data_IF_424307622472
#
_entry.id   IF_424307622472
#
_cell.length_a   1.000
_cell.length_b   1.000
_cell.length_c   1.000
_cell.angle_alpha   90.00
_cell.angle_beta   90.00
_cell.angle_gamma   90.00
#
_symmetry.space_group_name_H-M   'P 1'
#
loop_
_entity.id
_entity.type
_entity.pdbx_description
1 polymer ?
#
# COMPACT_ATOMS: atom_id res chain seq x y z
N UNK A 1 -4.81 -0.29 13.35
CA UNK A 1 -3.65 -0.76 14.36
C UNK A 1 -2.71 -2.07 13.75
N UNK A 2 -2.71 -3.13 13.49
CA UNK A 2 -2.63 -4.10 12.70
C UNK A 2 -1.46 -3.91 11.89
N UNK A 3 -1.87 -3.34 10.60
CA UNK A 3 -1.46 -2.81 9.44
C UNK A 3 -0.46 -2.07 9.71
N UNK A 4 -0.06 -1.11 10.57
CA UNK A 4 1.16 -0.04 11.00
C UNK A 4 2.29 -1.27 11.48
N UNK A 5 1.76 -2.05 12.82
CA UNK A 5 2.50 -2.65 13.48
C UNK A 5 2.95 -4.13 12.57
N UNK A 6 2.62 -4.44 11.67
CA UNK A 6 2.97 -5.63 10.47
C UNK A 6 4.37 -4.89 9.91
N UNK A 7 3.88 -3.80 9.21
CA UNK A 7 4.73 -2.68 8.29
C UNK A 7 6.13 -2.39 8.86
N UNK A 8 5.78 -1.79 11.20
CA UNK A 8 7.21 -1.75 11.07
C UNK A 8 7.82 -2.83 11.69
N UNK A 9 7.79 -3.98 11.63
CA UNK A 9 8.24 -5.24 11.87
C UNK A 9 9.27 -5.56 10.24
N UNK A 10 8.48 -5.02 9.44
CA UNK A 10 9.17 -4.95 8.06
C UNK A 10 9.95 -4.20 7.92
N UNK A 11 9.74 -3.16 8.01
CA UNK A 11 11.03 -2.06 8.29
C UNK A 11 11.86 -2.21 9.24
N UNK A 12 11.99 -2.52 10.19
CA UNK A 12 13.04 -3.19 11.13
C UNK A 12 14.11 -4.14 10.65
N UNK A 13 12.94 -5.15 9.79
CA UNK A 13 13.90 -6.47 9.19
C UNK A 13 14.43 -5.46 7.75
N UNK A 14 13.83 -4.79 7.21
CA UNK A 14 14.47 -4.72 6.04
C UNK A 14 14.70 -3.50 5.54
N UNK A 15 14.56 -2.18 5.91
CA UNK A 15 14.90 -1.04 6.36
C UNK A 15 16.43 -0.86 6.23
N UNK A 16 16.93 0.17 5.51
CA UNK A 16 18.60 0.42 5.50
C UNK A 16 18.81 -0.69 4.65
N UNK A 17 18.40 -1.99 4.32
CA UNK A 17 18.79 -2.45 3.33
C UNK A 17 19.41 -2.21 2.33
N UNK A 18 18.46 -1.32 1.30
CA UNK A 18 18.45 -0.98 -0.10
C UNK A 18 17.73 0.12 -0.20
N UNK A 19 18.24 1.02 -1.24
CA UNK A 19 17.40 2.57 -1.32
C UNK A 19 16.18 2.14 -2.05
N UNK A 20 15.80 0.98 -3.23
CA UNK A 20 14.56 0.72 -3.35
C UNK A 20 13.66 0.35 -2.69
N UNK A 21 13.85 -0.57 -1.36
CA UNK A 21 13.52 -1.11 -0.50
C UNK A 21 13.29 0.21 0.26
N UNK A 22 13.60 1.11 0.97
CA UNK A 22 13.66 2.29 1.98
C UNK A 22 12.95 2.97 1.05
N UNK A 23 12.56 3.07 -0.33
CA UNK A 23 11.54 3.98 -0.90
C UNK A 23 10.11 3.49 -1.25
N UNK A 24 10.06 1.86 -1.07
CA UNK A 24 8.50 1.53 -1.02
C UNK A 24 8.14 1.37 0.18
N UNK A 25 8.92 1.69 1.17
CA UNK A 25 8.71 1.36 2.90
C UNK A 25 7.73 2.49 3.13
N UNK A 26 8.78 3.67 2.82
CA UNK A 26 8.67 5.41 3.27
C UNK A 26 7.28 5.68 2.35
N UNK A 27 6.77 5.12 1.37
CA UNK A 27 5.70 5.71 0.91
C UNK A 27 4.93 4.76 0.99
N UNK A 28 4.60 3.56 1.43
CA UNK A 28 3.67 2.44 2.17
C UNK A 28 3.10 3.34 3.70
N UNK A 29 4.74 3.79 4.21
CA UNK A 29 4.23 4.04 5.58
C UNK A 29 3.05 5.33 5.48
N UNK A 30 3.59 6.53 4.77
CA UNK A 30 2.54 7.32 4.41
C UNK A 30 1.11 7.06 3.84
N UNK A 31 0.62 6.26 2.79
CA UNK A 31 -0.22 5.83 2.63
C UNK A 31 -1.04 5.18 3.69
N UNK A 32 -0.39 3.98 4.66
CA UNK A 32 -0.83 3.36 6.01
C UNK A 32 -1.58 4.54 7.51
N UNK A 33 -0.58 5.92 7.20
CA UNK A 33 -0.68 6.80 8.14
C UNK A 33 -2.17 7.50 7.84
N UNK A 34 -2.38 7.51 6.39
CA UNK A 34 -3.17 8.51 5.83
C UNK A 34 -4.96 7.96 5.76
N UNK A 35 -4.58 6.40 5.59
CA UNK A 35 -6.20 5.39 5.79
C UNK A 35 -6.33 5.30 7.11
N UNK A 36 -5.22 5.61 8.00
CA UNK A 36 -5.78 4.94 8.97
C UNK A 36 -6.57 6.61 9.91
N UNK A 37 -6.22 7.42 9.20
CA UNK A 37 -6.65 8.90 9.74
C UNK A 37 -8.39 9.16 9.33
N UNK A 38 -8.40 8.53 7.68
CA UNK A 38 -9.74 9.10 7.53
C UNK A 38 -10.72 7.70 8.13
N UNK A 39 -9.88 6.23 8.77
CA UNK A 39 -10.71 5.15 9.25
C UNK A 39 -11.07 5.82 10.71
N UNK A 40 -10.45 6.39 11.43
CA UNK A 40 -10.36 6.81 12.68
C UNK A 40 -11.58 7.78 12.41
N UNK A 41 -12.27 8.65 11.76
CA UNK A 41 -13.33 9.70 11.18
C UNK A 41 -14.77 8.86 11.41
N UNK A 42 -14.24 7.70 10.93
CA UNK A 42 -15.54 6.85 11.14
C UNK A 42 -16.37 6.71 12.61
N UNK A 43 -17.69 6.62 12.17
CA UNK A 43 -18.65 6.37 14.08
C UNK A 43 -18.32 4.91 14.50
N UNK A 44 -17.30 4.72 15.31
CA UNK A 44 -17.07 3.50 15.92
C UNK A 44 -18.14 3.34 17.04
N UNK A 45 -19.27 1.86 16.81
CA UNK A 45 -19.98 1.83 17.97
C UNK A 45 -19.90 1.77 18.94
N UNK A 46 -18.25 2.17 19.69
CA UNK A 46 -18.39 2.14 21.09
C UNK A 46 -17.94 3.19 21.16
N UNK A 47 -17.92 4.25 21.06
CA UNK A 47 -17.51 5.51 21.83
C UNK A 47 -18.63 6.78 21.62
N UNK A 48 -19.38 6.82 22.59
CA UNK A 48 -20.91 7.94 22.83
C UNK A 48 -20.15 9.27 22.96
N UNK A 49 -19.20 9.69 22.80
CA UNK A 49 -17.65 11.30 23.54
C UNK A 49 -17.30 12.10 22.69
N UNK A 50 -17.37 11.33 21.72
CA UNK A 50 -16.42 12.23 20.41
C UNK A 50 -16.90 12.94 19.29
N UNK A 51 -17.30 14.03 19.20
CA UNK A 51 -17.68 14.39 17.70
C UNK A 51 -17.72 13.57 16.82
N UNK A 52 -17.96 12.93 16.22
CA UNK A 52 -16.95 11.66 15.09
C UNK A 52 -17.64 12.87 13.47
N UNK A 53 -16.61 13.37 13.29
CA UNK A 53 -16.93 13.90 12.01
C UNK A 53 -16.43 13.08 10.59
N UNK A 54 -17.14 13.21 9.74
CA UNK A 54 -17.16 12.50 8.64
C UNK A 54 -15.83 12.95 7.76
N UNK A 55 -14.76 12.43 7.49
CA UNK A 55 -13.73 12.85 6.91
C UNK A 55 -14.57 13.81 5.29
N UNK A 56 -13.56 15.10 5.16
CA UNK A 56 -14.04 15.93 4.55
C UNK A 56 -13.50 15.72 2.69
N UNK A 57 -14.54 16.19 2.15
CA UNK A 57 -14.15 15.90 0.55
C UNK A 57 -13.14 16.08 0.29
N UNK A 58 -11.84 16.92 0.34
CA UNK A 58 -11.02 17.33 0.32
C UNK A 58 -9.36 15.96 1.20
N UNK A 59 -9.89 15.35 2.38
CA UNK A 59 -9.35 14.07 2.83
C UNK A 59 -9.39 13.48 2.22
N UNK A 60 -10.92 12.66 1.20
CA UNK A 60 -10.95 11.35 0.83
C UNK A 60 -10.12 11.33 -1.18
N UNK A 61 -10.21 12.80 -1.83
CA UNK A 61 -9.70 13.54 -3.10
C UNK A 61 -8.12 13.08 -2.69
N UNK A 62 -7.48 13.39 -1.65
CA UNK A 62 -6.13 13.70 -1.22
C UNK A 62 -5.61 12.29 -0.96
N UNK A 63 -6.41 11.67 -0.52
CA UNK A 63 -6.02 9.86 0.05
C UNK A 63 -6.11 9.15 -1.33
N UNK A 64 -7.36 9.25 -2.45
CA UNK A 64 -7.46 8.73 -3.12
C UNK A 64 -6.33 8.88 -4.16
N UNK A 65 -6.03 10.12 -4.62
CA UNK A 65 -4.86 10.70 -5.32
C UNK A 65 -3.62 9.93 -5.14
N UNK A 66 -3.02 10.14 -3.91
CA UNK A 66 -1.55 9.21 -3.26
C UNK A 66 -1.94 7.69 -3.38
N UNK A 67 -3.48 7.36 -3.39
CA UNK A 67 -3.52 5.75 -3.54
C UNK A 67 -3.14 5.18 -5.02
N UNK A 68 -3.89 5.77 -5.70
CA UNK A 68 -3.11 6.23 -7.58
C UNK A 68 -1.85 6.23 -7.21
N UNK A 69 -1.37 7.18 -6.66
CA UNK A 69 0.21 7.34 -7.04
C UNK A 69 0.91 6.39 -7.17
N UNK A 70 0.59 5.54 -5.19
CA UNK A 70 1.11 4.40 -4.79
C UNK A 70 1.05 2.84 -5.74
N UNK A 71 0.06 2.79 -6.28
CA UNK A 71 -0.26 1.85 -7.57
C UNK A 71 0.86 1.91 -8.25
N UNK A 72 0.78 3.02 -9.11
CA UNK A 72 1.31 3.34 -10.19
C UNK A 72 2.78 3.62 -9.70
N UNK A 73 2.99 3.89 -8.58
CA UNK A 73 4.65 3.66 -8.70
C UNK A 73 5.41 2.41 -8.08
N UNK A 74 4.39 1.41 -7.80
CA UNK A 74 4.58 -0.09 -7.66
C UNK A 74 4.85 -0.48 -8.85
N UNK A 75 3.80 -0.16 -9.66
CA UNK A 75 3.77 -1.00 -11.49
C UNK A 75 4.86 -0.76 -12.01
N UNK A 76 5.38 1.16 -12.17
CA UNK A 76 5.86 1.63 -12.83
C UNK A 76 7.28 1.57 -12.86
N UNK A 77 7.60 2.03 -11.67
CA UNK A 77 9.02 2.41 -10.69
C UNK A 77 9.47 1.58 -9.89
N UNK A 78 8.86 0.77 -9.14
CA UNK A 78 9.54 -0.22 -8.05
C UNK A 78 10.40 -1.59 -8.64
N UNK A 79 9.38 -1.67 -9.65
CA UNK A 79 9.62 -2.85 -10.43
C UNK A 79 10.66 -2.79 -11.49
N UNK A 80 10.73 -1.61 -12.15
CA UNK A 80 11.64 -1.14 -13.11
C UNK A 80 13.21 -0.97 -12.39
N UNK A 81 13.24 -0.37 -10.95
CA UNK A 81 14.22 -0.64 -10.25
C UNK A 81 15.02 -1.70 -9.77
N UNK A 82 13.69 -2.76 -9.32
CA UNK A 82 14.32 -4.46 -9.04
C UNK A 82 14.87 -4.69 -10.27
N UNK A 83 14.10 -4.70 -11.23
CA UNK A 83 14.52 -5.66 -12.51
C UNK A 83 15.95 -5.31 -13.48
N UNK A 84 16.41 -3.63 -13.06
CA UNK A 84 17.15 -3.02 -13.29
C UNK A 84 18.35 -3.98 -12.20
N UNK A 85 18.23 -3.77 -11.37
CA UNK A 85 19.29 -4.60 -9.96
C UNK A 85 19.77 -6.07 -10.20
N UNK A 86 18.75 -6.90 -10.47
CA UNK A 86 18.70 -8.22 -10.87
C UNK A 86 19.73 -8.14 -12.32
N UNK A 87 19.26 -7.41 -13.67
CA UNK A 87 20.22 -7.43 -14.42
C UNK A 87 21.54 -7.49 -14.42
N UNK A 88 21.76 -6.77 -13.39
CA UNK A 88 23.12 -5.76 -12.34
C UNK A 88 23.77 -6.52 -11.94
N UNK A 89 23.22 -8.17 -11.21
CA UNK A 89 23.37 -8.94 -10.80
C UNK A 89 23.79 -10.01 -11.10
N UNK A 90 22.73 -10.38 -12.58
CA UNK A 90 22.49 -11.61 -13.24
C UNK A 90 21.54 -12.86 -12.59
N UNK A 91 20.87 -12.03 -11.55
CA UNK A 91 19.77 -12.49 -11.14
C UNK A 91 18.60 -12.87 -11.93
N UNK A 92 17.81 -13.72 -11.89
CA UNK A 92 16.73 -13.95 -12.85
C UNK A 92 15.57 -13.96 -11.88
N UNK A 93 14.45 -13.65 -11.97
CA UNK A 93 13.22 -13.09 -11.02
C UNK A 93 12.49 -15.14 -11.07
N UNK A 94 12.60 -15.46 -9.93
CA UNK A 94 11.76 -17.30 -9.44
C UNK A 94 10.25 -16.88 -10.23
N UNK A 95 10.07 -17.93 -10.03
CA UNK A 95 8.22 -18.39 -9.99
C UNK A 95 7.51 -17.55 -8.67
N UNK A 96 8.13 -17.66 -7.76
CA UNK A 96 7.77 -17.14 -6.71
C UNK A 96 7.33 -15.94 -7.00
N UNK A 97 8.23 -15.18 -7.37
CA UNK A 97 8.35 -13.64 -7.51
C UNK A 97 7.88 -12.97 -8.14
N UNK A 98 7.33 -13.96 -9.29
CA UNK A 98 6.47 -13.44 -10.41
C UNK A 98 5.01 -13.98 -10.18
N UNK A 99 4.54 -14.87 -9.09
CA UNK A 99 3.33 -14.82 -8.34
C UNK A 99 3.12 -14.08 -7.64
N UNK A 100 4.00 -13.41 -6.74
CA UNK A 100 3.89 -12.15 -5.83
C UNK A 100 3.36 -11.27 -6.74
N UNK A 101 4.27 -10.97 -7.39
CA UNK A 101 3.42 -9.68 -8.56
C UNK A 101 2.43 -10.03 -9.13
N UNK A 102 2.00 -11.10 -9.53
CA UNK A 102 0.32 -11.55 -9.79
C UNK A 102 -0.25 -11.17 -8.58
N UNK A 103 -0.07 -11.32 -7.70
CA UNK A 103 -1.12 -11.56 -6.81
C UNK A 103 -1.16 -10.00 -6.23
N UNK A 104 -0.26 -9.38 -6.13
CA UNK A 104 -0.26 -7.49 -6.14
C UNK A 104 -1.56 -6.56 -7.32
N UNK A 105 -0.95 -7.53 -8.77
CA UNK A 105 -2.05 -7.08 -9.69
C UNK A 105 -3.49 -7.27 -9.07
N UNK A 106 -3.91 -8.50 -8.23
CA UNK A 106 -5.28 -8.76 -8.08
C UNK A 106 -6.32 -7.53 -7.59
N UNK A 107 -4.97 -7.01 -6.50
CA UNK A 107 -5.79 -6.12 -5.31
C UNK A 107 -5.70 -4.69 -6.44
N UNK A 108 -5.47 -4.37 -7.48
CA UNK A 108 -5.47 -3.09 -8.17
C UNK A 108 -6.77 -2.70 -8.45
N UNK A 109 -8.02 -3.25 -9.35
CA UNK A 109 -9.06 -3.12 -9.30
C UNK A 109 -9.97 -2.86 -8.62
N UNK A 110 -10.08 -3.03 -6.78
CA UNK A 110 -10.86 -2.71 -5.54
C UNK A 110 -10.22 -1.34 -5.35
N UNK A 111 -8.96 -1.55 -5.27
CA UNK A 111 -8.62 0.05 -4.77
C UNK A 111 -8.71 1.30 -5.84
N UNK A 112 -8.65 1.09 -7.31
CA UNK A 112 -8.87 1.99 -8.07
C UNK A 112 -10.43 2.39 -8.26
N UNK A 113 -11.16 1.54 -7.69
CA UNK A 113 -13.02 1.26 -8.06
C UNK A 113 -13.18 2.23 -6.46
N UNK A 114 -12.23 2.47 -5.88
CA UNK A 114 -12.58 3.22 -4.88
C UNK A 114 -12.04 4.97 -5.33
N UNK A 115 -10.92 4.65 -5.32
CA UNK A 115 -10.43 5.96 -5.61
C UNK A 115 -11.48 6.51 -6.93
N UNK A 116 -11.78 5.99 -7.51
CA UNK A 116 -12.61 6.57 -8.90
C UNK A 116 -13.90 7.23 -8.33
N UNK A 117 -14.55 6.53 -6.91
CA UNK A 117 -15.57 6.91 -6.45
C UNK A 117 -15.21 8.23 -5.76
N UNK A 118 -14.11 7.97 -5.33
CA UNK A 118 -13.86 9.58 -3.97
C UNK A 118 -13.05 10.70 -4.34
N UNK A 119 -12.36 10.59 -5.57
CA UNK A 119 -10.98 11.21 -6.33
C UNK A 119 -12.03 12.71 -6.81
N UNK A 120 -13.35 12.54 -6.96
CA UNK A 120 -13.81 14.04 -7.31
C UNK A 120 -15.64 14.48 -7.02
N UNK A 121 -15.46 13.72 -5.53
CA UNK A 121 -16.50 14.01 -4.70
C UNK A 121 -16.98 15.65 -4.02
N UNK A 122 -17.68 16.28 -4.22
CA UNK A 122 -18.03 17.56 -3.79
C UNK A 122 -18.40 17.86 -2.21
N UNK A 123 -18.87 18.67 -1.65
CA UNK A 123 -19.34 18.71 -0.09
C UNK A 123 -21.08 18.61 -0.28
N UNK A 124 -21.82 18.59 -1.26
CA UNK A 124 -22.76 18.33 -0.83
C UNK A 124 -23.22 16.31 -1.36
N UNK A 125 -22.41 16.13 -1.88
CA UNK A 125 -22.23 14.36 -2.49
C UNK A 125 -22.56 13.43 -1.13
N UNK A 126 -23.43 12.99 -0.69
CA UNK A 126 -23.93 11.49 -0.11
C UNK A 126 -23.11 10.48 0.41
N UNK A 127 -21.74 10.04 1.77
CA UNK A 127 -21.20 9.39 1.76
C UNK A 127 -21.83 8.52 2.61
N UNK A 128 -22.94 7.73 1.78
CA UNK A 128 -23.53 6.89 2.62
C UNK A 128 -22.63 5.21 2.85
N UNK A 129 -21.89 5.41 1.42
CA UNK A 129 -21.26 4.06 1.72
C UNK A 129 -19.87 4.29 2.27
N UNK A 130 -19.19 4.74 2.47
CA UNK A 130 -17.88 4.96 2.82
C UNK A 130 -17.16 4.65 3.98
N UNK A 131 -17.78 4.16 4.72
CA UNK A 131 -17.72 3.28 5.99
C UNK A 131 -17.28 1.52 5.38
N UNK A 132 -18.39 0.86 4.31
CA UNK A 132 -18.56 0.02 3.78
C UNK A 132 -17.01 0.12 3.24
N UNK A 133 -16.85 1.13 2.17
CA UNK A 133 -15.35 1.25 0.75
C UNK A 133 -14.67 1.54 2.02
N UNK A 134 -14.51 1.84 2.76
CA UNK A 134 -13.06 1.82 3.54
C UNK A 134 -12.87 0.91 4.70
N UNK A 135 -13.90 0.21 4.74
CA UNK A 135 -13.51 -1.54 5.27
C UNK A 135 -12.81 -2.32 4.47
N UNK A 136 -13.49 -2.22 3.34
CA UNK A 136 -13.32 -3.09 2.06
C UNK A 136 -11.84 -2.82 1.54
N UNK A 137 -11.65 -1.44 1.38
CA UNK A 137 -9.88 -1.02 1.06
C UNK A 137 -8.95 -1.19 1.92
N UNK A 138 -9.08 -1.35 3.32
CA UNK A 138 -8.07 -1.81 4.72
C UNK A 138 -8.38 -2.89 4.82
N UNK A 139 -8.57 -3.76 3.88
CA UNK A 139 -8.72 -5.88 4.15
C UNK A 139 -8.41 -5.28 2.65
N UNK A 140 -8.24 -5.28 1.31
CA UNK A 140 -7.51 -4.69 0.20
C UNK A 140 -6.51 -4.37 0.70
N UNK A 141 -5.83 -3.68 1.19
CA UNK A 141 -4.43 -3.17 1.26
C UNK A 141 -3.88 -4.15 2.23
N UNK A 142 -4.37 -4.53 3.60
CA UNK A 142 -3.63 -5.45 4.13
C UNK A 142 -3.46 -6.99 3.32
N UNK A 143 -4.07 -7.33 2.82
CA UNK A 143 -3.67 -8.43 1.79
C UNK A 143 -2.87 -7.89 0.62
N UNK A 144 -2.71 -6.95 -0.39
CA UNK A 144 -1.69 -6.37 -0.99
C UNK A 144 -0.13 -6.15 0.01
N UNK A 145 -0.23 -5.33 1.52
CA UNK A 145 0.66 -5.21 1.92
C UNK A 145 1.31 -6.97 2.47
N UNK A 146 0.46 -7.82 2.43
CA UNK A 146 1.02 -9.13 2.92
C UNK A 146 2.10 -9.84 1.68
N UNK A 147 1.65 -9.26 0.51
CA UNK A 147 2.52 -10.07 -0.94
C UNK A 147 3.17 -9.37 -0.98
N UNK A 148 3.38 -7.65 -0.46
CA UNK A 148 4.56 -6.95 -0.84
C UNK A 148 5.74 -7.40 -0.07
N UNK A 149 5.26 -7.38 1.32
CA UNK A 149 6.41 -7.78 2.76
C UNK A 149 6.92 -9.50 2.07
N UNK A 150 6.18 -10.29 1.93
CA UNK A 150 6.98 -11.55 0.73
C UNK A 150 7.72 -11.22 -0.52
N UNK A 151 7.37 -10.18 -0.98
CA UNK A 151 8.28 -9.85 -2.05
C UNK A 151 9.46 -8.92 -1.85
N UNK A 152 9.19 -8.15 -0.94
CA UNK A 152 10.57 -7.25 -0.24
C UNK A 152 11.44 -8.51 0.41
N UNK A 153 11.30 -9.36 0.72
CA UNK A 153 11.99 -9.89 1.18
C UNK A 153 12.58 -10.90 0.24
N UNK A 154 12.34 -11.64 -0.36
CA UNK A 154 12.32 -11.83 -1.71
C UNK A 154 13.58 -11.54 -2.64
N UNK A 155 13.24 -10.08 -3.13
CA UNK A 155 14.25 -8.62 -3.64
C UNK A 155 15.61 -8.87 -2.50
N UNK A 156 15.49 -8.25 -0.74
CA UNK A 156 16.23 -8.34 -0.43
C UNK A 156 17.34 -9.59 -0.32
N UNK A 157 16.72 -10.61 -0.32
CA UNK A 157 17.76 -11.84 -0.28
C UNK A 157 17.95 -12.30 -1.48
N UNK A 158 17.79 -12.07 -2.65
CA UNK A 158 18.12 -11.77 -3.86
C UNK A 158 19.20 -10.80 -4.08
N UNK A 159 19.51 -9.75 -3.53
CA UNK A 159 20.21 -8.76 -3.58
C UNK A 159 21.45 -8.87 -2.65
N UNK A 160 21.35 -9.65 -1.43
CA UNK A 160 22.31 -10.42 -1.00
C UNK A 160 23.20 -10.94 -1.06
N UNK A 161 23.12 -11.97 -2.20
CA UNK A 161 23.52 -12.94 -3.14
C UNK A 161 24.69 -12.22 -3.88
N UNK A 162 25.52 -12.89 -3.75
CA UNK A 162 27.09 -11.97 -5.10
C UNK A 162 26.58 -13.09 -6.14
N UNK A 163 26.96 -12.28 -7.12
CA UNK A 163 26.62 -12.88 -8.45
C UNK A 163 28.27 -14.33 -8.41
N UNK A 164 27.14 -15.65 -9.39
CA UNK A 164 27.83 -16.86 -8.82
C UNK A 164 28.56 -17.40 -7.99
N UNK A 165 27.49 -17.47 -7.08
CA UNK A 165 27.28 -18.59 -5.81
C UNK A 165 26.54 -19.80 -6.56
#
# INVERSE_FOLDING_TARGET
MVMLNKFKKVQEQWGGSNEVIDHWLDTRQSLIVEYCKLAALQPSSSKTTAVTELPSPEELQKFSQHLVDYISEGHFKIYDMVMDKWQATGFKATDEINQSYGHIVLTTDPLLNFTDKYAAIDADDALESLDSDLSLIGETLEVRFEVEDQLIQQIAESLAVPPGA
#
